data_IF_328264356264
#
_entry.id   IF_328264356264
#
_cell.length_a   1.000
_cell.length_b   1.000
_cell.length_c   1.000
_cell.angle_alpha   90.00
_cell.angle_beta   90.00
_cell.angle_gamma   90.00
#
_symmetry.space_group_name_H-M   'P 1'
#
loop_
_entity.id
_entity.type
_entity.pdbx_description
1 polymer ?
#
# COMPACT_ATOMS: atom_id res chain seq x y z
N UNK A 1 16.98 -59.65 -57.55
CA UNK A 1 18.41 -59.38 -57.39
C UNK A 1 19.07 -58.19 -57.34
N UNK A 2 18.52 -56.91 -57.90
CA UNK A 2 19.30 -55.93 -58.09
C UNK A 2 17.93 -54.62 -57.59
N UNK A 3 18.04 -54.14 -56.46
CA UNK A 3 17.87 -52.94 -55.62
C UNK A 3 17.97 -52.77 -54.42
N UNK A 4 19.31 -52.74 -54.13
CA UNK A 4 19.84 -52.51 -53.17
C UNK A 4 21.37 -51.48 -53.39
N UNK A 5 21.21 -51.18 -54.08
CA UNK A 5 22.40 -50.36 -54.72
C UNK A 5 22.25 -49.04 -55.36
N UNK A 6 21.68 -48.17 -55.21
CA UNK A 6 21.37 -46.48 -55.56
C UNK A 6 20.80 -45.82 -54.85
N UNK A 7 21.02 -45.88 -53.30
CA UNK A 7 20.77 -44.77 -52.61
C UNK A 7 21.57 -44.25 -51.20
N UNK A 8 22.72 -45.01 -51.45
CA UNK A 8 23.49 -44.57 -50.65
C UNK A 8 24.65 -43.20 -50.68
N UNK A 9 24.72 -42.54 -51.22
CA UNK A 9 25.38 -41.52 -52.09
C UNK A 9 24.72 -39.68 -51.78
N UNK A 10 23.89 -40.22 -51.88
CA UNK A 10 23.11 -38.07 -51.45
C UNK A 10 22.29 -37.75 -50.35
N UNK A 11 22.89 -38.74 -49.40
CA UNK A 11 21.70 -38.38 -47.87
C UNK A 11 23.38 -38.27 -46.65
N UNK A 12 24.19 -38.15 -47.31
CA UNK A 12 25.60 -37.55 -46.06
C UNK A 12 25.77 -36.15 -45.67
N UNK A 13 25.25 -35.54 -46.60
CA UNK A 13 25.61 -34.03 -47.20
C UNK A 13 25.13 -32.99 -46.81
N UNK A 14 23.52 -33.06 -47.33
CA UNK A 14 22.55 -32.13 -47.09
C UNK A 14 21.89 -32.41 -44.90
N UNK A 15 21.66 -33.52 -45.03
CA UNK A 15 21.58 -33.57 -43.28
C UNK A 15 23.02 -33.31 -42.23
N UNK A 16 24.40 -33.12 -43.22
CA UNK A 16 25.08 -32.74 -42.40
C UNK A 16 24.76 -30.92 -42.00
N UNK A 17 24.66 -30.54 -42.92
CA UNK A 17 24.46 -29.04 -42.66
C UNK A 17 22.94 -29.19 -42.13
N UNK A 18 21.78 -29.65 -41.90
CA UNK A 18 20.95 -29.31 -41.12
C UNK A 18 21.03 -29.87 -40.03
N UNK A 19 21.50 -30.55 -39.54
CA UNK A 19 21.91 -30.74 -38.35
C UNK A 19 22.92 -30.02 -37.39
N UNK A 20 24.01 -29.24 -38.14
CA UNK A 20 25.26 -28.45 -38.06
C UNK A 20 24.40 -27.17 -37.70
N UNK A 21 23.21 -27.13 -38.30
CA UNK A 21 22.45 -25.51 -38.15
C UNK A 21 21.85 -25.45 -37.37
N UNK A 22 21.27 -26.49 -37.05
CA UNK A 22 20.01 -27.28 -36.23
C UNK A 22 21.26 -27.00 -34.60
N UNK A 23 22.34 -27.50 -34.50
CA UNK A 23 23.36 -27.46 -33.20
C UNK A 23 23.62 -26.19 -33.10
N UNK A 24 24.06 -25.11 -34.12
CA UNK A 24 24.65 -23.96 -34.30
C UNK A 24 23.50 -22.62 -33.34
N UNK A 25 22.08 -23.56 -33.81
CA UNK A 25 20.96 -23.06 -33.01
C UNK A 25 20.37 -22.86 -31.73
N UNK A 26 20.59 -23.96 -31.52
CA UNK A 26 20.48 -24.67 -29.76
C UNK A 26 21.60 -24.02 -29.23
N UNK A 27 23.08 -24.27 -29.64
CA UNK A 27 24.41 -23.57 -28.84
C UNK A 27 23.99 -22.08 -28.62
N UNK A 28 23.36 -21.29 -29.09
CA UNK A 28 23.12 -20.20 -29.13
C UNK A 28 21.95 -19.11 -28.19
N UNK A 29 21.00 -20.30 -28.12
CA UNK A 29 20.09 -20.28 -26.89
C UNK A 29 20.21 -20.69 -25.43
N UNK A 30 21.29 -20.55 -25.30
CA UNK A 30 22.06 -20.55 -23.39
C UNK A 30 23.29 -19.51 -23.61
N UNK A 31 22.92 -18.55 -23.76
CA UNK A 31 23.47 -17.55 -22.83
C UNK A 31 22.43 -17.48 -22.28
N UNK A 32 22.97 -18.64 -21.11
CA UNK A 32 22.71 -18.10 -19.63
C UNK A 32 22.51 -17.35 -19.08
N UNK A 33 21.39 -16.19 -19.25
CA UNK A 33 20.97 -14.77 -18.50
C UNK A 33 22.04 -14.98 -17.22
N UNK A 34 22.97 -14.40 -17.58
CA UNK A 34 24.21 -14.17 -16.15
C UNK A 34 23.23 -13.64 -15.39
N UNK A 35 22.80 -14.89 -13.90
CA UNK A 35 22.33 -14.33 -12.96
C UNK A 35 22.41 -13.34 -12.20
N UNK A 36 21.69 -12.28 -11.65
CA UNK A 36 22.13 -11.15 -11.20
C UNK A 36 22.53 -11.53 -9.97
N UNK A 37 24.11 -11.25 -9.76
CA UNK A 37 24.40 -11.42 -8.73
C UNK A 37 24.87 -10.24 -7.68
N UNK A 38 24.77 -8.74 -8.03
CA UNK A 38 24.38 -7.74 -7.79
C UNK A 38 24.13 -7.98 -5.68
N UNK A 39 24.63 -7.61 -5.06
CA UNK A 39 24.42 -7.74 -3.67
C UNK A 39 23.20 -6.51 -3.70
N UNK A 40 22.12 -7.15 -2.45
CA UNK A 40 20.87 -5.91 -2.32
C UNK A 40 20.97 -5.80 -0.91
N UNK A 41 22.30 -4.74 -0.58
CA UNK A 41 22.57 -4.29 0.51
C UNK A 41 21.30 -3.33 1.29
N UNK A 42 20.75 -3.07 2.26
CA UNK A 42 21.27 -3.47 3.75
C UNK A 42 20.55 -4.82 3.99
N UNK A 43 20.31 -5.30 2.71
CA UNK A 43 19.52 -6.95 3.12
C UNK A 43 20.14 -8.04 3.55
N UNK A 44 20.49 -8.83 4.51
CA UNK A 44 20.61 -10.00 4.56
C UNK A 44 20.57 -11.03 3.20
N UNK A 45 21.32 -11.38 2.36
CA UNK A 45 21.18 -11.94 1.74
C UNK A 45 22.57 -13.50 1.47
N UNK A 46 22.47 -13.95 0.65
CA UNK A 46 23.69 -14.79 0.29
C UNK A 46 24.62 -14.20 -0.38
N UNK A 47 23.82 -13.90 -1.22
CA UNK A 47 24.77 -12.45 -2.47
C UNK A 47 25.74 -11.69 -1.34
N UNK A 48 25.21 -10.87 -0.41
CA UNK A 48 25.65 -10.19 0.42
C UNK A 48 27.03 -10.58 1.11
N UNK A 49 26.48 -12.04 1.83
CA UNK A 49 27.76 -12.46 1.98
C UNK A 49 29.02 -12.79 0.88
N UNK A 50 28.03 -12.77 -0.22
CA UNK A 50 29.54 -13.39 -1.08
C UNK A 50 30.04 -11.99 -1.80
N UNK A 51 29.82 -11.20 -1.48
CA UNK A 51 29.87 -9.74 -2.10
C UNK A 51 30.96 -9.10 -0.78
N UNK A 52 31.51 -9.73 0.16
CA UNK A 52 32.34 -9.76 1.05
C UNK A 52 33.36 -10.38 0.84
N UNK A 53 33.84 -11.41 0.11
CA UNK A 53 34.40 -12.73 0.50
C UNK A 53 35.59 -12.44 -0.65
N UNK A 54 36.40 -12.36 -0.66
CA UNK A 54 38.16 -12.10 -1.53
C UNK A 54 38.56 -13.47 -2.84
N UNK A 55 37.77 -14.22 -2.38
CA UNK A 55 37.85 -15.43 -2.94
C UNK A 55 36.25 -16.20 -3.40
N UNK A 56 35.69 -16.84 -4.29
CA UNK A 56 34.33 -17.60 -4.19
C UNK A 56 34.24 -18.65 -5.11
N UNK A 57 33.99 -19.89 -3.92
CA UNK A 57 33.52 -20.90 -4.71
C UNK A 57 32.66 -21.43 -4.65
N UNK A 58 31.46 -21.06 -6.07
CA UNK A 58 30.24 -21.72 -5.57
C UNK A 58 29.45 -22.30 -6.95
N UNK A 59 28.56 -22.43 -7.36
CA UNK A 59 27.98 -22.99 -8.88
C UNK A 59 28.10 -22.32 -10.06
N UNK A 60 28.60 -21.28 -10.12
CA UNK A 60 29.13 -20.31 -11.36
C UNK A 60 30.71 -19.96 -11.22
N UNK A 61 31.35 -20.04 -10.27
CA UNK A 61 32.54 -20.26 -9.72
C UNK A 61 33.26 -21.11 -9.56
N UNK A 62 33.81 -22.12 -9.92
CA UNK A 62 35.04 -22.79 -9.54
C UNK A 62 36.25 -23.03 -9.62
N UNK A 63 36.93 -21.54 -10.11
CA UNK A 63 38.36 -21.86 -10.17
C UNK A 63 38.85 -20.80 -9.29
N UNK A 64 39.07 -21.25 -7.97
CA UNK A 64 39.93 -20.24 -6.62
C UNK A 64 41.25 -20.76 -6.99
N UNK A 65 42.15 -20.03 -7.49
CA UNK A 65 43.70 -20.27 -7.45
C UNK A 65 43.97 -20.59 -6.11
N UNK A 66 44.66 -21.74 -5.44
CA UNK A 66 44.71 -21.52 -3.43
C UNK A 66 45.81 -21.05 -3.56
N UNK A 67 47.35 -20.52 -4.80
CA UNK A 67 48.31 -19.73 -4.43
C UNK A 67 48.09 -18.55 -4.06
N UNK A 68 47.09 -17.89 -4.69
CA UNK A 68 46.45 -16.51 -4.28
C UNK A 68 45.49 -16.35 -3.01
N UNK A 69 45.39 -17.00 -1.83
CA UNK A 69 44.65 -17.15 -0.79
C UNK A 69 46.09 -16.58 0.24
N UNK A 70 45.65 -15.24 0.80
CA UNK A 70 46.69 -14.71 1.66
C UNK A 70 45.89 -15.22 2.68
N UNK A 71 46.76 -14.96 3.69
CA UNK A 71 46.83 -14.76 5.38
C UNK A 71 45.10 -13.56 5.62
N UNK A 72 44.27 -14.26 6.37
CA UNK A 72 42.80 -13.98 6.77
C UNK A 72 42.29 -13.58 5.37
N UNK A 73 42.36 -14.22 4.50
CA UNK A 73 41.34 -13.58 3.16
C UNK A 73 40.05 -14.46 3.82
N UNK A 74 39.00 -13.95 3.01
CA UNK A 74 37.80 -14.23 3.29
C UNK A 74 37.16 -15.47 2.30
N UNK A 75 37.18 -16.68 2.61
CA UNK A 75 36.39 -17.46 1.17
C UNK A 75 34.94 -17.79 1.19
N UNK A 76 34.35 -17.49 0.28
CA UNK A 76 32.72 -17.75 0.40
C UNK A 76 32.58 -19.08 -0.85
N UNK A 77 32.36 -19.92 0.25
CA UNK A 77 31.36 -21.83 -0.46
C UNK A 77 30.32 -22.02 -0.82
N UNK A 78 29.31 -22.00 -1.61
CA UNK A 78 28.09 -22.73 -1.27
C UNK A 78 27.83 -23.52 -0.82
N UNK A 79 27.10 -24.24 0.24
CA UNK A 79 27.64 -25.01 1.32
C UNK A 79 26.91 -26.82 0.22
N UNK A 80 26.51 -26.36 -0.80
CA UNK A 80 26.69 -28.02 -2.00
C UNK A 80 28.21 -28.30 -2.27
N UNK A 81 29.09 -27.37 -2.23
CA UNK A 81 29.81 -27.62 -2.90
C UNK A 81 31.66 -27.58 -1.76
N UNK A 82 31.17 -28.00 -0.89
CA UNK A 82 32.04 -28.35 -0.05
C UNK A 82 32.72 -29.06 0.11
N UNK A 83 32.22 -30.51 -0.28
CA UNK A 83 32.81 -31.40 -0.59
C UNK A 83 33.69 -31.63 -1.55
N UNK A 84 33.76 -30.95 -2.14
CA UNK A 84 34.71 -30.40 -3.63
C UNK A 84 35.58 -29.41 -3.04
N UNK A 85 35.13 -28.43 -2.23
CA UNK A 85 36.24 -27.18 -1.84
C UNK A 85 36.98 -28.53 -0.82
N UNK A 86 36.83 -28.35 0.33
CA UNK A 86 37.84 -29.59 1.31
C UNK A 86 38.58 -30.80 0.88
N UNK A 87 37.86 -31.26 -0.64
CA UNK A 87 38.63 -32.06 -1.36
C UNK A 87 39.81 -31.73 -2.10
N UNK A 88 39.59 -30.84 -3.30
CA UNK A 88 40.39 -30.03 -3.89
C UNK A 88 41.07 -28.88 -3.67
N UNK A 89 40.44 -28.06 -3.22
CA UNK A 89 40.87 -26.41 -2.95
C UNK A 89 41.56 -26.44 -1.86
N UNK A 90 40.86 -26.68 -0.52
CA UNK A 90 41.49 -26.40 0.39
C UNK A 90 42.78 -27.47 0.91
N UNK A 91 43.34 -28.31 -0.10
CA UNK A 91 44.68 -29.03 0.57
C UNK A 91 45.50 -28.16 0.18
N UNK A 92 45.21 -27.32 -0.86
CA UNK A 92 46.42 -26.59 -1.97
C UNK A 92 46.41 -25.59 -1.39
N UNK A 93 45.58 -25.03 -0.06
CA UNK A 93 45.52 -23.78 0.70
C UNK A 93 47.04 -23.86 1.89
N UNK A 94 47.79 -22.71 1.76
CA UNK A 94 48.97 -22.63 2.70
C UNK A 94 48.99 -21.69 3.96
N UNK A 95 48.24 -20.82 3.06
CA UNK A 95 47.73 -19.84 4.42
C UNK A 95 46.36 -19.57 5.18
N UNK A 96 46.20 -19.14 6.36
CA UNK A 96 45.43 -19.67 7.17
C UNK A 96 44.10 -18.64 6.67
N UNK A 97 42.79 -18.68 6.54
CA UNK A 97 41.50 -17.59 5.99
C UNK A 97 40.29 -17.85 6.74
N UNK A 98 39.55 -16.81 6.56
CA UNK A 98 38.21 -17.26 7.45
C UNK A 98 36.92 -17.39 5.94
N UNK A 99 36.11 -18.64 6.52
CA UNK A 99 35.23 -19.01 5.80
C UNK A 99 33.94 -18.86 5.76
N UNK A 100 33.04 -18.46 5.25
CA UNK A 100 31.40 -18.20 4.96
C UNK A 100 30.44 -19.84 4.18
N UNK A 101 30.09 -19.88 4.59
CA UNK A 101 29.02 -20.69 3.54
C UNK A 101 27.88 -20.92 4.24
N UNK A 102 27.15 -20.65 2.76
CA UNK A 102 25.74 -20.42 2.15
C UNK A 102 24.99 -20.49 0.81
N UNK A 103 24.24 -19.82 0.45
CA UNK A 103 23.52 -20.56 -0.62
C UNK A 103 23.11 -21.76 -1.07
N UNK A 104 23.11 -22.90 0.13
CA UNK A 104 22.22 -23.59 -0.39
C UNK A 104 21.22 -24.27 0.58
N UNK A 105 20.58 -25.29 0.98
CA UNK A 105 19.53 -26.03 1.97
C UNK A 105 20.23 -26.48 2.51
N UNK A 106 21.89 -26.92 2.49
CA UNK A 106 22.44 -28.14 3.39
C UNK A 106 23.28 -26.99 4.85
N UNK A 107 22.43 -27.27 5.95
CA UNK A 107 23.79 -27.15 7.29
C UNK A 107 24.98 -27.87 7.35
N UNK A 108 25.70 -26.74 7.84
CA UNK A 108 27.25 -26.42 8.03
C UNK A 108 27.06 -27.27 9.53
N UNK A 109 28.66 -27.53 10.19
CA UNK A 109 29.54 -28.70 9.83
C UNK A 109 28.93 -29.71 9.17
N UNK A 110 28.30 -30.02 9.69
CA UNK A 110 27.76 -31.51 9.62
C UNK A 110 28.72 -32.65 9.09
N UNK A 111 29.11 -33.31 7.67
CA UNK A 111 29.71 -34.61 7.61
C UNK A 111 31.31 -33.70 7.81
N UNK A 112 31.48 -32.68 7.27
CA UNK A 112 33.15 -31.86 7.33
C UNK A 112 33.22 -31.31 8.71
N UNK A 113 32.66 -31.25 10.05
CA UNK A 113 32.89 -31.43 11.36
C UNK A 113 34.49 -31.36 11.65
N UNK A 114 35.03 -32.21 10.93
CA UNK A 114 36.54 -32.83 11.39
C UNK A 114 37.33 -31.25 10.95
N UNK A 115 37.02 -30.49 10.32
CA UNK A 115 37.90 -29.30 9.41
C UNK A 115 37.69 -28.35 10.32
N UNK A 116 36.78 -28.00 11.22
CA UNK A 116 36.45 -27.64 12.46
C UNK A 116 38.26 -27.06 13.29
N UNK A 117 38.57 -28.37 13.27
CA UNK A 117 39.86 -28.57 14.18
C UNK A 117 41.57 -28.22 13.01
N UNK A 118 41.17 -27.59 11.99
CA UNK A 118 41.88 -27.54 10.70
C UNK A 118 42.62 -26.23 11.00
N UNK A 119 43.95 -26.00 11.16
CA UNK A 119 44.77 -24.70 11.94
C UNK A 119 44.51 -23.73 10.65
N UNK A 120 44.00 -24.23 9.28
CA UNK A 120 44.01 -22.59 8.26
C UNK A 120 42.50 -22.31 8.35
N UNK A 121 41.56 -23.07 9.13
CA UNK A 121 40.41 -22.21 9.16
C UNK A 121 40.26 -21.20 10.41
N UNK A 122 40.33 -20.56 10.34
CA UNK A 122 40.76 -19.18 11.18
C UNK A 122 38.86 -19.28 12.57
N UNK A 123 38.24 -18.95 11.20
CA UNK A 123 36.45 -18.84 11.27
C UNK A 123 35.75 -19.19 10.89
N UNK A 124 34.88 -19.95 10.65
CA UNK A 124 33.83 -20.74 9.86
C UNK A 124 32.45 -20.12 10.19
N UNK A 125 31.85 -19.14 9.10
CA UNK A 125 30.47 -18.82 9.34
C UNK A 125 29.67 -19.27 8.37
N UNK A 126 28.51 -20.00 9.23
CA UNK A 126 27.83 -20.84 8.87
C UNK A 126 26.21 -21.30 8.46
N UNK A 127 25.48 -21.23 7.55
CA UNK A 127 24.41 -21.23 7.34
C UNK A 127 23.72 -22.38 8.34
N UNK A 128 22.44 -22.38 8.62
CA UNK A 128 22.12 -23.64 9.00
C UNK A 128 22.88 -24.67 9.62
N UNK A 129 23.33 -23.88 10.93
CA UNK A 129 24.50 -24.48 11.94
C UNK A 129 23.29 -25.60 12.99
N UNK A 130 23.10 -26.67 13.17
CA UNK A 130 22.64 -27.60 13.68
C UNK A 130 23.10 -28.23 14.47
N UNK A 131 23.00 -27.88 15.80
CA UNK A 131 23.06 -28.92 17.43
C UNK A 131 24.41 -28.85 17.43
N UNK A 132 25.35 -28.13 16.94
CA UNK A 132 27.03 -28.18 16.95
C UNK A 132 27.30 -26.78 17.37
N UNK A 133 27.98 -26.89 18.62
CA UNK A 133 28.70 -25.87 19.25
C UNK A 133 30.47 -25.89 19.03
N UNK A 134 30.53 -24.97 18.72
CA UNK A 134 32.33 -24.95 18.33
C UNK A 134 32.40 -23.33 18.39
N UNK A 135 33.83 -22.98 18.99
CA UNK A 135 34.87 -21.48 19.31
C UNK A 135 34.74 -21.24 17.58
N UNK A 136 35.37 -21.47 16.57
CA UNK A 136 35.57 -21.40 14.99
C UNK A 136 34.07 -21.37 14.44
N UNK A 137 33.07 -21.88 14.85
CA UNK A 137 32.00 -22.27 14.21
C UNK A 137 30.85 -21.32 15.00
N UNK A 138 30.40 -19.83 13.84
CA UNK A 138 29.75 -18.70 14.29
C UNK A 138 28.34 -19.00 13.12
N UNK A 139 27.39 -19.34 13.28
CA UNK A 139 25.88 -19.73 12.89
C UNK A 139 25.45 -18.06 12.28
N UNK A 140 25.32 -18.00 10.67
CA UNK A 140 25.03 -16.91 10.36
C UNK A 140 23.69 -16.89 9.65
N UNK A 141 22.54 -16.00 9.44
CA UNK A 141 21.28 -15.79 9.13
C UNK A 141 21.23 -16.36 7.20
N UNK A 142 19.97 -17.11 6.92
CA UNK A 142 19.76 -17.44 5.54
C UNK A 142 18.93 -16.28 4.76
N UNK A 143 18.79 -14.98 5.79
CA UNK A 143 18.22 -14.17 5.39
C UNK A 143 17.10 -14.36 3.74
N UNK A 144 16.98 -12.79 2.79
CA UNK A 144 15.74 -13.02 2.26
C UNK A 144 16.54 -14.13 0.82
N UNK A 145 16.21 -14.37 -0.23
CA UNK A 145 16.38 -14.90 -1.49
C UNK A 145 17.29 -14.05 -2.30
N UNK A 146 18.58 -14.48 -3.09
CA UNK A 146 19.16 -13.92 -3.82
C UNK A 146 18.02 -12.98 -5.25
N UNK A 147 18.81 -11.83 -6.03
CA UNK A 147 17.77 -11.08 -6.73
C UNK A 147 17.54 -11.83 -7.87
N UNK A 148 18.34 -12.80 -8.56
CA UNK A 148 18.00 -13.74 -9.19
C UNK A 148 16.80 -15.13 -9.17
N UNK A 149 15.96 -15.07 -7.74
CA UNK A 149 15.34 -15.84 -7.52
C UNK A 149 13.85 -15.26 -7.72
N UNK A 150 12.74 -15.30 -8.80
CA UNK A 150 11.82 -15.05 -8.73
C UNK A 150 10.92 -15.00 -7.73
N UNK A 151 11.24 -15.52 -6.28
CA UNK A 151 10.59 -15.25 -4.96
C UNK A 151 10.84 -14.09 -4.31
N UNK A 152 12.46 -13.16 -4.37
CA UNK A 152 13.18 -12.69 -3.99
C UNK A 152 14.02 -11.85 -4.29
N UNK A 153 13.67 -10.63 -5.48
CA UNK A 153 13.92 -9.90 -5.61
C UNK A 153 13.72 -8.67 -4.74
N UNK A 154 14.65 -8.25 -4.32
CA UNK A 154 14.87 -7.11 -2.66
C UNK A 154 14.15 -6.16 -2.54
N UNK A 155 13.77 -5.66 -4.58
CA UNK A 155 13.09 -4.63 -5.07
C UNK A 155 11.44 -4.89 -4.09
N UNK A 156 10.88 -5.99 -4.85
CA UNK A 156 9.72 -6.04 -3.97
C UNK A 156 9.29 -5.98 -2.90
N UNK A 157 10.69 -6.42 -1.81
CA UNK A 157 10.59 -6.38 -0.40
C UNK A 157 10.42 -5.05 0.24
N UNK A 158 11.45 -4.03 -0.70
CA UNK A 158 11.62 -2.51 -0.38
C UNK A 158 10.55 -1.92 -0.77
N UNK A 159 9.77 -2.56 -1.81
CA UNK A 159 8.46 -1.62 -2.29
C UNK A 159 7.37 -2.17 -1.35
N UNK A 160 7.46 -3.19 -0.21
CA UNK A 160 6.29 -3.48 0.55
C UNK A 160 6.88 -3.00 1.68
N UNK A 161 8.46 -2.55 2.11
CA UNK A 161 8.53 -2.34 3.18
C UNK A 161 8.12 -0.85 3.00
N UNK A 162 8.02 -0.19 2.11
CA UNK A 162 7.37 1.13 1.38
C UNK A 162 5.50 1.67 1.85
N UNK A 163 5.41 0.21 1.50
CA UNK A 163 4.01 -0.24 1.64
C UNK A 163 3.36 -0.88 3.13
N UNK A 164 4.42 -0.66 3.98
CA UNK A 164 4.10 -1.22 5.64
C UNK A 164 2.33 -0.93 5.87
N UNK A 165 1.80 -1.90 6.40
CA UNK A 165 0.54 -1.04 6.77
C UNK A 165 0.37 -0.64 8.09
N UNK A 166 0.10 0.53 8.10
CA UNK A 166 -0.15 1.13 9.81
C UNK A 166 -1.03 0.20 10.37
N UNK A 167 -1.63 -0.34 10.05
CA UNK A 167 -3.03 -1.12 10.80
C UNK A 167 -2.63 -2.56 9.70
N UNK A 168 -2.31 -3.67 11.10
CA UNK A 168 -2.69 -5.13 10.50
C UNK A 168 -3.83 -5.83 10.51
N UNK A 169 -4.45 -6.05 9.45
CA UNK A 169 -5.81 -6.87 9.28
C UNK A 169 -5.94 -8.29 9.65
N UNK A 170 -4.55 -8.95 9.61
CA UNK A 170 -4.89 -10.74 9.83
C UNK A 170 -3.99 -10.71 11.10
N UNK A 171 -4.64 -11.06 12.21
CA UNK A 171 -4.32 -11.84 13.05
C UNK A 171 -2.60 -12.82 12.92
N UNK A 172 -2.90 -13.54 12.34
CA UNK A 172 -2.53 -14.69 11.90
C UNK A 172 -2.14 -15.16 10.66
N UNK A 173 -0.64 -15.47 9.88
CA UNK A 173 -1.00 -15.80 8.30
C UNK A 173 0.31 -16.92 8.36
N UNK A 174 -0.58 -17.91 7.36
CA UNK A 174 0.79 -19.04 6.98
C UNK A 174 0.27 -19.02 5.91
N UNK A 175 1.25 -19.32 5.07
CA UNK A 175 1.57 -19.65 3.74
C UNK A 175 3.39 -20.84 3.50
N UNK A 176 2.98 -21.74 3.65
CA UNK A 176 4.10 -22.44 3.44
C UNK A 176 4.17 -23.94 2.22
N UNK A 177 4.85 -23.39 1.25
CA UNK A 177 4.28 -24.27 -0.44
C UNK A 177 4.74 -25.53 0.50
N UNK A 178 3.99 -26.86 -0.06
CA UNK A 178 3.80 -27.81 0.44
C UNK A 178 5.43 -29.43 0.06
N UNK A 179 5.87 -28.37 -1.31
CA UNK A 179 7.19 -29.32 -1.63
C UNK A 179 8.22 -29.15 -1.22
N UNK A 180 8.65 -28.57 -0.39
CA UNK A 180 9.85 -28.33 0.46
C UNK A 180 9.42 -28.63 2.39
N UNK A 181 10.04 -29.52 2.92
CA UNK A 181 9.56 -30.18 3.75
C UNK A 181 8.25 -30.57 4.63
N UNK A 182 7.37 -31.20 3.72
CA UNK A 182 6.09 -31.49 3.28
C UNK A 182 5.87 -32.05 4.54
N UNK A 183 6.53 -32.79 5.51
CA UNK A 183 6.04 -33.79 6.98
C UNK A 183 5.95 -32.33 8.18
N UNK A 184 6.44 -31.75 8.11
CA UNK A 184 6.71 -30.24 8.96
C UNK A 184 5.47 -29.27 8.70
N UNK A 185 5.57 -29.05 7.10
CA UNK A 185 4.67 -27.89 6.46
C UNK A 185 3.17 -28.43 7.13
N UNK A 186 2.76 -29.92 6.69
CA UNK A 186 1.47 -30.27 6.63
C UNK A 186 1.23 -30.28 7.97
N UNK A 187 1.96 -30.46 8.93
CA UNK A 187 1.88 -30.85 10.36
C UNK A 187 1.09 -29.35 10.90
N UNK A 188 1.68 -27.99 10.17
CA UNK A 188 1.16 -26.80 10.69
C UNK A 188 0.14 -26.48 9.93
N UNK A 189 0.16 -26.92 8.63
CA UNK A 189 -1.70 -26.48 8.38
C UNK A 189 -2.53 -27.36 9.05
N UNK A 190 -2.38 -28.75 9.40
CA UNK A 190 -3.07 -29.20 10.03
C UNK A 190 -3.49 -28.60 11.77
N UNK A 191 -2.46 -28.63 11.76
CA UNK A 191 -2.93 -27.66 13.72
C UNK A 191 -3.73 -26.33 13.39
N UNK A 192 -3.32 -25.58 11.81
CA UNK A 192 -3.85 -24.27 11.68
C UNK A 192 -5.68 -24.49 11.19
N UNK A 193 -5.89 -25.76 10.99
CA UNK A 193 -7.13 -26.02 9.48
C UNK A 193 -8.52 -25.11 10.35
N UNK A 194 -8.78 -25.47 11.63
CA UNK A 194 -9.81 -25.32 12.50
C UNK A 194 -10.19 -23.90 12.89
N UNK A 195 -8.82 -23.13 12.99
CA UNK A 195 -8.29 -21.75 13.58
C UNK A 195 -8.49 -20.64 12.65
N UNK A 196 -9.63 -20.58 12.31
CA UNK A 196 -10.36 -19.16 11.93
C UNK A 196 -9.57 -17.83 11.72
N UNK A 197 -8.97 -17.80 12.96
CA UNK A 197 -7.82 -16.89 13.33
C UNK A 197 -6.58 -16.29 11.82
N UNK A 198 -6.31 -17.49 11.67
CA UNK A 198 -5.30 -18.10 11.27
C UNK A 198 -5.96 -18.00 9.08
N UNK A 199 -5.18 -17.41 8.88
CA UNK A 199 -5.60 -17.09 7.40
C UNK A 199 -4.47 -17.60 6.50
N UNK A 200 -4.75 -19.27 6.05
CA UNK A 200 -3.92 -19.84 5.42
C UNK A 200 -4.33 -19.80 3.89
N UNK A 201 -3.23 -20.05 2.79
CA UNK A 201 -2.65 -19.99 1.99
C UNK A 201 -2.10 -21.15 1.42
N UNK A 202 -2.29 -22.14 1.02
CA UNK A 202 -2.18 -23.10 0.58
C UNK A 202 -1.53 -23.08 -1.13
N UNK A 203 -2.06 -22.26 -1.50
CA UNK A 203 -1.58 -22.26 -3.14
C UNK A 203 -0.94 -20.97 -3.79
N UNK A 204 0.08 -21.42 -4.41
CA UNK A 204 1.34 -20.17 -5.09
C UNK A 204 0.60 -18.97 -5.24
N UNK A 205 0.44 -17.78 -4.60
CA UNK A 205 0.52 -16.35 -4.75
C UNK A 205 1.50 -15.19 -5.52
N UNK A 206 1.31 -14.34 -6.41
CA UNK A 206 2.17 -13.63 -7.06
C UNK A 206 2.93 -13.18 -5.59
N UNK A 207 4.01 -12.62 -6.41
CA UNK A 207 5.22 -12.52 -4.82
C UNK A 207 4.76 -11.03 -3.94
N UNK A 208 3.58 -9.44 -4.81
CA UNK A 208 3.43 -9.14 -4.51
C UNK A 208 1.94 -9.35 -3.34
N UNK A 209 1.34 -10.06 -3.44
CA UNK A 209 0.52 -10.55 -3.05
C UNK A 209 1.14 -11.11 -1.92
N UNK A 210 2.00 -11.86 -1.88
CA UNK A 210 2.53 -12.78 -0.75
C UNK A 210 3.29 -11.72 0.39
N UNK A 211 3.91 -10.45 0.30
CA UNK A 211 4.61 -9.54 1.13
C UNK A 211 3.48 -8.31 1.42
N UNK A 212 2.32 -8.11 0.24
CA UNK A 212 0.87 -7.63 1.31
C UNK A 212 0.05 -8.54 2.35
N UNK A 213 0.65 -9.59 2.34
CA UNK A 213 -0.37 -10.41 2.93
C UNK A 213 0.50 -10.52 4.42
N UNK A 214 1.85 -10.69 4.05
CA UNK A 214 2.53 -10.71 5.17
C UNK A 214 2.59 -9.23 6.17
N UNK A 215 2.65 -7.85 5.42
CA UNK A 215 2.83 -6.72 5.83
C UNK A 215 1.56 -6.67 6.96
N UNK A 216 0.58 -6.77 6.11
CA UNK A 216 -0.39 -6.80 6.98
C UNK A 216 -0.38 -7.71 7.78
N UNK A 217 0.04 -8.57 8.08
CA UNK A 217 -0.29 -9.50 9.06
C UNK A 217 0.47 -9.40 10.62
N UNK A 218 0.08 -9.71 11.55
CA UNK A 218 0.63 -9.21 12.81
C UNK A 218 1.34 -10.56 13.22
N UNK A 219 1.03 -11.62 13.11
CA UNK A 219 1.92 -13.09 13.32
C UNK A 219 2.20 -13.73 11.96
N UNK A 220 3.34 -14.13 11.73
CA UNK A 220 3.75 -15.24 10.49
C UNK A 220 3.73 -16.60 10.62
N UNK A 221 3.36 -17.49 10.77
CA UNK A 221 4.08 -19.21 10.86
C UNK A 221 5.25 -19.57 9.64
N UNK A 222 6.18 -19.71 10.42
CA UNK A 222 7.43 -20.01 9.82
C UNK A 222 7.79 -21.16 10.00
N UNK A 223 6.89 -22.64 9.71
CA UNK A 223 7.96 -23.48 9.61
C UNK A 223 8.96 -24.24 8.47
N UNK A 224 9.59 -24.60 9.38
CA UNK A 224 11.62 -24.81 8.70
C UNK A 224 10.80 -25.17 6.83
N UNK A 225 11.96 -24.92 6.72
CA UNK A 225 11.97 -24.96 5.14
C UNK A 225 12.71 -26.08 4.98
N UNK A 226 13.68 -26.49 3.76
CA UNK A 226 14.09 -27.79 3.42
C UNK A 226 15.99 -27.97 4.41
N UNK A 227 16.06 -26.45 5.07
CA UNK A 227 17.18 -26.18 5.86
C UNK A 227 16.72 -26.10 7.39
N UNK A 228 17.24 -25.53 8.36
CA UNK A 228 17.23 -25.35 9.72
C UNK A 228 16.20 -23.72 9.63
N UNK A 229 16.95 -22.72 8.90
CA UNK A 229 16.29 -21.25 8.75
C UNK A 229 15.38 -21.51 7.59
N UNK A 230 14.55 -20.39 7.36
CA UNK A 230 13.81 -20.09 6.54
C UNK A 230 13.75 -18.50 6.15
N UNK A 231 13.60 -18.49 4.49
CA UNK A 231 12.95 -16.86 4.48
C UNK A 231 12.28 -16.45 4.55
N UNK A 232 11.06 -16.80 4.98
CA UNK A 232 9.85 -16.19 5.79
C UNK A 232 10.00 -15.99 7.07
N UNK A 233 11.03 -16.44 7.94
CA UNK A 233 11.28 -15.50 9.31
C UNK A 233 11.86 -14.26 8.47
N UNK A 234 12.62 -13.97 7.78
CA UNK A 234 13.39 -12.78 7.29
C UNK A 234 12.43 -11.66 6.93
N UNK A 235 11.40 -12.71 5.59
CA UNK A 235 10.27 -11.80 5.23
C UNK A 235 9.35 -11.16 6.04
N UNK A 236 8.93 -11.94 6.98
CA UNK A 236 8.19 -11.42 8.53
C UNK A 236 8.67 -10.54 9.32
N UNK A 237 9.96 -10.68 9.37
CA UNK A 237 10.83 -9.59 10.31
C UNK A 237 10.79 -7.83 9.73
N UNK A 238 11.45 -8.21 8.07
CA UNK A 238 11.66 -7.07 7.37
C UNK A 238 10.43 -6.40 7.14
N UNK A 239 9.05 -6.93 6.63
CA UNK A 239 7.71 -6.51 6.81
C UNK A 239 7.11 -6.02 7.97
N UNK A 240 7.80 -6.19 9.60
CA UNK A 240 7.34 -5.70 10.69
C UNK A 240 6.21 -6.86 10.95
N UNK A 241 6.41 -7.90 10.87
CA UNK A 241 5.62 -9.26 11.42
C UNK A 241 6.17 -10.00 12.24
N UNK A 242 5.24 -10.18 13.29
CA UNK A 242 6.30 -11.57 14.38
C UNK A 242 6.17 -12.97 13.84
N UNK A 243 7.59 -13.34 13.55
CA UNK A 243 7.53 -15.28 13.20
C UNK A 243 7.30 -15.47 14.33
N UNK A 244 6.42 -16.67 13.87
CA UNK A 244 6.21 -18.32 14.86
C UNK A 244 7.07 -19.11 14.25
N UNK A 245 8.24 -19.39 15.00
CA UNK A 245 9.29 -20.66 14.64
C UNK A 245 8.43 -21.76 15.63
N UNK A 246 9.03 -22.67 15.39
CA UNK A 246 8.90 -23.80 16.62
C UNK A 246 9.90 -24.06 17.48
N UNK A 247 11.44 -24.00 17.07
CA UNK A 247 12.50 -23.58 17.99
C UNK A 247 13.09 -22.40 17.84
N UNK A 248 13.62 -22.36 18.67
CA UNK A 248 14.38 -20.68 18.60
C UNK A 248 15.65 -20.45 19.11
N UNK A 249 15.87 -21.29 18.98
CA UNK A 249 17.61 -21.57 19.24
C UNK A 249 18.77 -21.39 17.89
N UNK A 250 18.18 -20.31 17.41
CA UNK A 250 18.79 -19.89 15.92
C UNK A 250 20.24 -18.99 15.67
N UNK A 251 19.78 -18.03 16.72
CA UNK A 251 21.52 -17.11 16.94
C UNK A 251 21.27 -16.27 18.57
N UNK A 252 22.35 -16.20 18.88
CA UNK A 252 22.52 -15.60 20.12
C UNK A 252 21.83 -14.27 19.19
N UNK A 253 21.50 -13.29 20.23
CA UNK A 253 20.94 -11.79 19.74
C UNK A 253 22.84 -11.31 19.42
N UNK A 254 23.10 -11.50 20.56
CA UNK A 254 24.87 -10.52 19.64
C UNK A 254 25.14 -10.57 18.57
N UNK A 255 25.33 -12.09 18.07
CA UNK A 255 25.47 -12.94 16.49
C UNK A 255 24.86 -12.10 15.39
N UNK A 256 23.37 -11.89 15.50
CA UNK A 256 23.09 -11.12 14.90
C UNK A 256 22.92 -9.66 14.86
N UNK A 257 23.07 -8.98 15.82
CA UNK A 257 23.48 -7.54 15.80
C UNK A 257 24.82 -7.24 15.25
N UNK A 258 26.03 -8.20 15.76
CA UNK A 258 27.51 -8.19 14.66
C UNK A 258 27.25 -8.72 13.46
N UNK A 259 25.90 -9.53 13.02
CA UNK A 259 26.11 -9.60 11.42
C UNK A 259 25.57 -8.52 10.92
N UNK A 260 24.61 -8.36 11.06
CA UNK A 260 23.95 -6.41 10.56
C UNK A 260 25.10 -5.46 10.85
N UNK A 261 25.59 -5.51 12.18
CA UNK A 261 26.91 -4.31 11.80
C UNK A 261 28.01 -5.11 10.94
N UNK A 262 27.95 -5.77 10.44
CA UNK A 262 29.18 -6.24 8.75
C UNK A 262 28.82 -5.78 7.88
N UNK A 263 27.50 -5.83 7.32
CA UNK A 263 26.50 -5.15 6.24
C UNK A 263 26.31 -3.91 6.35
N UNK A 264 26.24 -3.10 7.43
CA UNK A 264 25.94 -1.77 7.37
C UNK A 264 28.00 -1.03 7.39
N UNK A 265 28.75 -1.83 6.53
CA UNK A 265 29.65 -1.46 6.34
C UNK A 265 30.24 -0.41 5.07
N UNK A 266 28.99 1.04 5.35
CA UNK A 266 28.97 1.83 4.34
C UNK A 266 28.78 2.78 5.58
N UNK A 267 29.36 3.68 6.03
CA UNK A 267 29.72 4.70 6.18
C UNK A 267 28.20 5.56 6.10
N UNK A 268 27.01 5.84 7.15
CA UNK A 268 25.77 5.68 6.99
C UNK A 268 25.74 7.44 6.35
N UNK A 269 25.05 7.18 5.29
CA UNK A 269 24.69 8.44 4.61
C UNK A 269 24.27 9.47 5.13
N UNK A 270 24.29 10.41 4.86
CA UNK A 270 24.07 11.76 5.26
C UNK A 270 22.49 11.73 5.92
N UNK A 271 21.07 10.97 5.18
CA UNK A 271 20.25 11.27 5.06
C UNK A 271 19.91 9.41 5.96
N UNK A 272 20.76 9.05 6.06
CA UNK A 272 20.51 7.68 7.34
C UNK A 272 20.93 8.12 8.69
N UNK A 273 22.06 8.86 8.59
CA UNK A 273 22.30 9.69 9.76
C UNK A 273 21.20 10.87 10.44
N UNK A 274 20.42 11.14 9.90
CA UNK A 274 19.37 12.77 9.50
C UNK A 274 18.48 11.44 10.21
N UNK A 275 17.90 9.98 9.51
CA UNK A 275 17.04 9.58 9.79
C UNK A 275 17.16 8.70 11.41
N UNK A 276 18.44 8.29 11.25
CA UNK A 276 18.65 7.86 12.71
C UNK A 276 18.09 8.47 14.03
N UNK A 277 18.96 9.79 13.65
CA UNK A 277 18.66 11.20 14.86
C UNK A 277 17.27 11.64 15.18
N UNK A 278 16.53 11.53 14.14
CA UNK A 278 15.32 12.06 13.85
C UNK A 278 14.58 10.94 14.74
N UNK A 279 14.72 9.60 14.37
CA UNK A 279 14.18 8.44 15.38
C UNK A 279 14.60 8.44 16.79
N UNK A 280 15.94 8.97 17.12
CA UNK A 280 16.79 8.49 18.40
C UNK A 280 15.91 9.65 19.23
N UNK A 281 15.46 11.14 18.62
CA UNK A 281 14.63 11.79 19.18
C UNK A 281 13.23 12.06 19.29
N UNK A 282 12.60 11.41 18.36
CA UNK A 282 11.47 10.92 18.81
C UNK A 282 11.31 9.89 19.99
N UNK A 283 11.84 8.97 20.01
CA UNK A 283 12.24 7.81 21.07
C UNK A 283 12.27 7.94 22.54
N UNK A 284 12.90 9.52 22.35
CA UNK A 284 13.79 10.38 23.88
C UNK A 284 12.48 11.43 24.66
N UNK A 285 11.26 11.15 23.19
CA UNK A 285 10.37 12.17 23.83
C UNK A 285 8.91 11.61 24.01
N UNK A 286 8.79 12.30 25.36
CA UNK A 286 6.82 11.65 25.66
C UNK A 286 6.05 12.65 25.70
N UNK A 287 4.75 12.37 24.89
CA UNK A 287 3.84 13.22 25.15
C UNK A 287 2.54 12.51 25.90
N UNK A 288 2.43 13.11 26.97
CA UNK A 288 0.69 12.91 27.93
C UNK A 288 -0.09 13.83 28.01
N UNK A 289 -1.46 13.39 28.38
CA UNK A 289 -2.64 14.55 28.70
C UNK A 289 -2.60 13.92 29.92
N UNK A 290 -2.56 15.11 30.86
CA UNK A 290 -3.38 14.84 32.07
C UNK A 290 -4.27 14.97 32.15
N UNK A 291 -4.67 13.56 33.22
CA UNK A 291 -6.32 13.22 33.24
C UNK A 291 -6.89 14.56 33.52
N UNK A 292 -8.58 14.66 33.48
CA UNK A 292 -9.13 16.39 33.49
C UNK A 292 -8.46 17.47 33.44
N UNK A 293 -7.58 17.62 32.57
CA UNK A 293 -6.83 18.70 32.21
C UNK A 293 -6.92 18.86 30.86
N UNK A 294 -6.67 20.00 30.48
CA UNK A 294 -6.42 20.65 28.92
C UNK A 294 -4.65 21.00 28.99
N UNK A 295 -3.83 20.12 29.92
CA UNK A 295 -2.02 20.50 30.23
C UNK A 295 -1.81 18.89 29.57
N UNK A 296 -0.49 19.25 28.18
CA UNK A 296 0.08 18.31 28.09
C UNK A 296 1.29 18.25 28.86
N UNK A 297 1.97 17.31 29.42
CA UNK A 297 3.06 16.99 29.64
C UNK A 297 3.78 16.49 28.44
N UNK A 298 5.12 16.72 28.46
CA UNK A 298 6.00 16.98 27.55
C UNK A 298 7.15 15.83 28.34
N UNK A 299 7.59 15.04 28.05
CA UNK A 299 8.66 14.52 29.25
C UNK A 299 10.13 14.22 27.92
N UNK A 300 11.36 14.72 28.25
CA UNK A 300 12.38 14.20 27.58
C UNK A 300 13.67 13.76 27.97
N UNK A 301 14.10 12.58 27.66
CA UNK A 301 14.99 12.00 28.27
C UNK A 301 16.31 11.87 27.51
N UNK A 302 17.31 12.21 28.10
CA UNK A 302 18.47 12.39 26.98
C UNK A 302 19.80 12.30 28.15
N UNK A 303 21.19 11.90 27.80
CA UNK A 303 22.38 12.12 29.01
C UNK A 303 22.49 13.05 29.81
N UNK A 304 22.13 13.97 28.68
CA UNK A 304 22.34 15.60 28.85
C UNK A 304 21.62 16.60 29.97
N UNK A 305 21.05 17.26 30.75
CA UNK A 305 20.18 17.67 31.17
C UNK A 305 19.66 19.23 30.66
N UNK A 306 20.71 19.70 30.07
CA UNK A 306 20.16 20.78 29.65
C UNK A 306 19.78 20.91 28.05
N UNK A 307 20.70 20.04 27.54
CA UNK A 307 19.48 18.73 26.15
C UNK A 307 18.02 18.67 26.31
N UNK A 308 17.86 18.05 27.28
CA UNK A 308 16.66 17.42 27.63
C UNK A 308 15.89 19.05 27.74
N UNK A 309 15.89 19.84 28.52
CA UNK A 309 15.22 21.63 28.81
C UNK A 309 15.13 21.51 27.61
N UNK A 310 16.10 21.98 26.88
CA UNK A 310 16.26 22.49 25.16
C UNK A 310 15.17 21.73 24.08
N UNK A 311 15.29 20.67 23.95
CA UNK A 311 14.26 19.64 23.41
C UNK A 311 13.17 19.83 23.64
N UNK A 312 12.47 19.82 24.74
CA UNK A 312 11.05 19.91 25.27
C UNK A 312 10.63 21.03 24.87
N UNK A 313 11.12 22.74 25.26
CA UNK A 313 11.20 23.73 25.39
C UNK A 313 10.99 24.15 23.68
N UNK A 314 11.70 23.68 22.90
CA UNK A 314 11.40 23.52 21.30
C UNK A 314 10.19 23.29 20.70
N UNK A 315 9.84 21.94 20.73
CA UNK A 315 9.03 21.02 20.78
C UNK A 315 7.56 22.04 20.78
N UNK A 316 7.27 22.81 22.18
CA UNK A 316 6.23 23.22 22.73
C UNK A 316 6.32 24.74 22.12
N UNK A 317 7.06 25.26 21.71
CA UNK A 317 7.12 26.51 20.87
C UNK A 317 6.32 26.44 19.42
N UNK A 318 7.51 25.17 18.81
CA UNK A 318 7.03 24.88 17.09
C UNK A 318 5.80 24.15 17.36
N UNK A 319 4.52 23.71 18.63
CA UNK A 319 3.59 23.87 18.14
C UNK A 319 2.73 24.35 18.33
N UNK A 320 2.96 25.27 18.93
CA UNK A 320 2.20 26.92 19.00
C UNK A 320 2.04 27.73 17.95
N UNK A 321 3.45 27.74 17.28
CA UNK A 321 3.84 28.25 15.98
C UNK A 321 2.45 27.31 15.09
N UNK A 322 2.82 26.29 15.10
CA UNK A 322 1.78 25.14 13.75
C UNK A 322 0.25 25.39 14.26
N UNK A 323 0.13 25.15 15.43
CA UNK A 323 -1.25 25.66 15.95
C UNK A 323 -1.42 27.18 15.52
N UNK A 324 -1.16 28.09 15.66
CA UNK A 324 -1.35 29.68 14.61
C UNK A 324 -1.87 29.86 13.86
N UNK A 325 -0.49 29.02 12.77
CA UNK A 325 -0.13 28.71 11.42
C UNK A 325 -1.64 28.49 11.01
N UNK A 326 -1.91 27.12 11.68
CA UNK A 326 -3.27 26.39 11.24
C UNK A 326 -4.33 26.70 11.44
N UNK A 327 -4.86 27.65 12.52
CA UNK A 327 -5.56 28.42 12.93
C UNK A 327 -5.82 29.66 11.71
N UNK A 328 -4.78 30.49 11.30
CA UNK A 328 -4.98 31.55 10.77
C UNK A 328 -5.28 31.00 9.17
N UNK A 329 -4.50 30.02 8.58
CA UNK A 329 -4.87 29.29 7.27
C UNK A 329 -6.09 29.01 7.30
N UNK A 330 -6.99 28.37 8.15
CA UNK A 330 -8.30 28.05 8.07
C UNK A 330 -9.28 28.91 7.93
N UNK A 331 -8.85 29.74 8.85
CA UNK A 331 -9.35 31.54 8.73
C UNK A 331 -9.58 32.21 7.41
N UNK A 332 -8.70 32.54 6.78
CA UNK A 332 -8.12 33.00 5.72
C UNK A 332 -8.92 32.26 4.70
N UNK A 333 -9.08 30.74 4.69
CA UNK A 333 -9.82 29.84 3.53
C UNK A 333 -11.24 29.94 3.97
N UNK A 334 -11.55 30.03 5.20
CA UNK A 334 -13.22 30.47 5.30
C UNK A 334 -13.73 31.54 5.17
N UNK A 335 -12.35 32.47 5.39
CA UNK A 335 -12.83 34.18 4.61
C UNK A 335 -12.60 34.29 3.17
N UNK A 336 -11.95 33.51 2.31
CA UNK A 336 -12.26 33.88 1.10
C UNK A 336 -13.00 32.89 0.75
N UNK A 337 -13.93 31.96 1.42
CA UNK A 337 -14.80 31.18 0.88
C UNK A 337 -16.57 32.27 1.13
N UNK A 338 -15.99 32.70 2.16
CA UNK A 338 -17.25 33.75 2.45
C UNK A 338 -17.45 34.81 0.98
N UNK A 339 -16.26 35.49 1.05
CA UNK A 339 -15.83 36.37 -0.27
C UNK A 339 -16.99 35.78 -1.62
N UNK A 340 -15.95 34.27 -1.74
CA UNK A 340 -16.67 33.94 -2.90
C UNK A 340 -18.29 33.59 -3.10
N UNK A 341 -18.55 33.04 -2.12
CA UNK A 341 -20.07 32.69 -1.81
C UNK A 341 -21.07 34.44 -1.53
N UNK A 342 -20.78 35.33 -1.24
CA UNK A 342 -21.09 36.79 -0.98
C UNK A 342 -21.10 37.46 -2.42
N UNK A 343 -20.43 36.96 -3.04
CA UNK A 343 -20.32 37.32 -4.81
C UNK A 343 -21.11 36.76 -5.10
N UNK A 344 -21.04 35.39 -5.42
CA UNK A 344 -22.25 34.02 -5.62
C UNK A 344 -23.58 34.69 -5.34
N UNK A 345 -24.05 34.92 -4.67
CA UNK A 345 -25.25 35.65 -3.54
C UNK A 345 -25.77 36.98 -4.49
N UNK A 346 -24.57 37.51 -4.50
CA UNK A 346 -25.27 38.70 -4.82
C UNK A 346 -25.45 38.55 -6.42
N UNK A 347 -25.07 37.69 -7.03
CA UNK A 347 -25.03 37.71 -9.05
C UNK A 347 -26.57 36.96 -8.93
N UNK A 348 -26.85 35.92 -7.78
CA UNK A 348 -28.09 35.27 -7.87
C UNK A 348 -29.02 36.14 -7.41
N UNK A 349 -28.88 37.37 -6.20
CA UNK A 349 -29.71 38.19 -6.13
C UNK A 349 -30.43 39.00 -7.35
N UNK A 350 -29.42 39.60 -7.87
CA UNK A 350 -29.47 40.56 -9.10
C UNK A 350 -29.89 40.10 -10.54
N UNK A 351 -29.69 38.63 -10.79
CA UNK A 351 -30.85 37.69 -11.71
C UNK A 351 -32.06 37.21 -10.75
N UNK A 352 -32.18 37.36 -9.62
CA UNK A 352 -33.21 36.85 -9.39
C UNK A 352 -34.61 38.55 -9.28
N UNK A 353 -33.58 39.60 -8.93
CA UNK A 353 -34.35 40.93 -9.36
C UNK A 353 -34.70 41.03 -10.87
N UNK A 354 -33.55 40.89 -11.77
CA UNK A 354 -34.18 40.97 -12.95
C UNK A 354 -35.31 40.03 -13.09
N UNK A 355 -35.16 38.89 -13.11
CA UNK A 355 -36.26 38.21 -13.36
C UNK A 355 -37.51 38.55 -12.49
N UNK A 356 -37.65 38.81 -11.59
CA UNK A 356 -38.56 39.33 -10.86
C UNK A 356 -39.50 41.32 -11.34
N UNK A 357 -37.86 41.78 -11.78
CA UNK A 357 -38.24 43.37 -13.12
C UNK A 357 -38.97 42.78 -14.63
N UNK A 358 -38.42 41.48 -14.79
CA UNK A 358 -38.89 40.84 -16.26
C UNK A 358 -39.96 40.49 -15.64
N UNK A 359 -40.51 39.65 -14.92
CA UNK A 359 -41.98 39.44 -14.89
C UNK A 359 -42.94 40.36 -14.34
N UNK A 360 -42.30 41.46 -13.67
CA UNK A 360 -43.46 42.61 -13.32
C UNK A 360 -43.00 43.77 -14.90
N UNK A 361 -42.55 43.07 -15.91
CA UNK A 361 -43.04 44.40 -16.90
C UNK A 361 -43.65 43.24 -17.71
N UNK A 362 -43.72 42.03 -18.06
CA UNK A 362 -44.58 40.99 -18.21
C UNK A 362 -45.85 41.07 -17.43
N UNK A 363 -46.19 41.69 -16.22
CA UNK A 363 -47.31 41.67 -15.66
C UNK A 363 -47.90 43.55 -15.70
N UNK A 364 -47.68 44.22 -16.79
CA UNK A 364 -47.73 45.46 -16.96
C UNK A 364 -49.06 45.19 -16.70
N UNK A 365 -50.07 44.78 -15.70
CA UNK A 365 -51.48 44.99 -15.52
C UNK A 365 -52.04 45.72 -14.72
N UNK A 366 -50.74 45.68 -13.60
CA UNK A 366 -51.35 46.65 -12.48
C UNK A 366 -50.47 48.14 -12.61
N UNK A 367 -50.67 49.48 -12.96
CA UNK A 367 -51.20 50.66 -13.06
C UNK A 367 -51.72 50.93 -11.85
N UNK A 368 -51.15 51.53 -10.86
CA UNK A 368 -52.42 52.59 -9.60
C UNK A 368 -53.62 52.98 -10.33
N UNK A 369 -53.30 53.66 -11.18
CA UNK A 369 -53.97 54.45 -12.01
C UNK A 369 -55.17 53.92 -12.73
N UNK A 370 -55.50 52.71 -13.39
CA UNK A 370 -55.76 51.37 -13.88
C UNK A 370 -56.23 50.89 -12.81
N UNK A 371 -56.52 50.76 -11.70
CA UNK A 371 -57.06 50.62 -10.31
C UNK A 371 -57.87 51.61 -10.27
N UNK A 372 -57.93 52.96 -10.29
CA UNK A 372 -58.77 53.96 -9.76
C UNK A 372 -59.66 53.87 -10.64
N UNK A 373 -60.03 53.81 -12.20
CA UNK A 373 -59.96 54.47 -13.03
C UNK A 373 -61.55 52.83 -13.20
N UNK A 374 -60.41 51.33 -12.76
CA UNK A 374 -61.17 50.25 -13.08
C UNK A 374 -62.26 50.46 -11.42
N UNK A 375 -61.95 51.02 -10.90
CA UNK A 375 -62.81 51.24 -9.35
C UNK A 375 -63.89 51.68 -9.53
N UNK A 376 -63.59 53.12 -10.28
CA UNK A 376 -64.60 53.77 -11.06
C UNK A 376 -65.54 53.41 -11.56
N UNK A 377 -65.21 52.35 -12.82
CA UNK A 377 -65.84 51.73 -13.61
C UNK A 377 -66.81 51.13 -12.90
N UNK A 378 -66.43 49.88 -12.06
CA UNK A 378 -66.87 49.16 -10.64
C UNK A 378 -68.14 49.81 -10.45
N UNK A 379 -68.11 51.29 -9.84
CA UNK A 379 -69.07 51.96 -9.07
C UNK A 379 -70.64 51.97 -10.27
N UNK A 380 -69.93 52.49 -11.30
CA UNK A 380 -70.62 53.02 -12.78
C UNK A 380 -71.95 51.57 -12.70
N UNK A 381 -71.08 50.49 -12.82
CA UNK A 381 -71.49 49.48 -13.77
C UNK A 381 -72.36 48.65 -12.23
N UNK A 382 -72.06 49.21 -10.64
CA UNK A 382 -73.36 48.60 -9.72
C UNK A 382 -74.11 49.61 -9.75
N UNK A 383 -74.15 50.94 -10.00
CA UNK A 383 -75.14 52.01 -10.50
C UNK A 383 -76.04 51.55 -11.23
N UNK A 384 -75.75 51.30 -12.24
CA UNK A 384 -76.62 50.74 -13.67
C UNK A 384 -77.22 49.06 -13.25
N UNK A 385 -76.44 48.36 -12.71
CA UNK A 385 -77.45 47.46 -12.01
C UNK A 385 -78.33 47.49 -10.80
N UNK A 386 -77.90 49.11 -10.08
CA UNK A 386 -79.58 48.97 -9.10
C UNK A 386 -80.08 49.72 -9.94
N UNK A 387 -80.38 51.07 -10.95
CA UNK A 387 -81.27 51.32 -12.28
C UNK A 387 -82.08 50.52 -12.37
N UNK A 388 -80.92 49.22 -13.50
CA UNK A 388 -81.96 48.35 -13.84
C UNK A 388 -82.91 47.47 -13.05
N UNK A 389 -82.31 47.16 -11.87
CA UNK A 389 -83.27 46.07 -11.00
C UNK A 389 -84.62 47.08 -10.47
N UNK A 390 -84.23 48.73 -10.40
CA UNK A 390 -85.14 49.67 -10.35
C UNK A 390 -86.52 49.25 -11.03
N UNK A 391 -85.62 49.47 -12.52
CA UNK A 391 -87.06 49.54 -13.49
C UNK A 391 -87.25 48.38 -13.65
N UNK A 392 -86.57 47.10 -13.79
CA UNK A 392 -87.55 45.42 -13.47
C UNK A 392 -88.57 45.67 -12.24
N UNK A 393 -88.13 45.93 -11.10
CA UNK A 393 -89.30 46.01 -10.17
C UNK A 393 -90.28 46.92 -11.00
N UNK A 394 -89.92 48.32 -11.35
CA UNK A 394 -91.07 49.03 -11.72
C UNK A 394 -92.00 48.27 -13.09
N UNK A 395 -91.15 47.84 -14.15
CA UNK A 395 -92.16 46.56 -14.63
C UNK A 395 -92.48 45.82 -14.50
N UNK A 396 -91.84 45.03 -13.47
CA UNK A 396 -92.77 44.02 -13.16
C UNK A 396 -93.97 44.17 -12.22
N UNK A 397 -94.17 45.50 -11.53
CA UNK A 397 -95.03 46.24 -11.04
C UNK A 397 -96.65 46.56 -12.41
N UNK A 398 -95.76 46.87 -13.03
CA UNK A 398 -96.64 47.27 -14.02
C UNK A 398 -97.46 46.25 -15.05
N UNK A 399 -96.57 45.04 -14.75
CA UNK A 399 -97.02 44.04 -15.61
C UNK A 399 -98.05 43.07 -14.84
N UNK A 400 -97.60 43.10 -13.33
CA UNK A 400 -99.44 42.74 -12.73
C UNK A 400 -100.45 43.15 -12.63
N UNK A 401 -100.36 44.35 -12.33
CA UNK A 401 -101.35 45.51 -12.51
C UNK A 401 -102.18 45.67 -13.91
N UNK A 402 -101.27 44.89 -15.30
CA UNK A 402 -102.12 44.73 -16.32
C UNK A 402 -102.39 43.73 -16.05
N UNK A 403 -101.63 42.33 -15.87
CA UNK A 403 -102.54 41.15 -15.09
C UNK A 403 -103.48 41.08 -14.65
N UNK A 404 -103.82 41.58 -13.53
CA UNK A 404 -105.44 42.34 -12.70
C UNK A 404 -106.00 42.72 -13.89
N UNK A 405 -105.86 43.68 -14.45
CA UNK A 405 -106.99 44.80 -15.09
C UNK A 405 -107.08 44.08 -16.29
N UNK A 406 -106.40 42.86 -16.95
CA UNK A 406 -106.87 41.58 -18.43
C UNK A 406 -108.08 40.87 -17.59
N UNK A 407 -108.08 40.19 -15.89
CA UNK A 407 -108.32 39.54 -15.01
C UNK A 407 -110.20 39.90 -14.89
N UNK A 408 -109.91 41.37 -15.00
CA UNK A 408 -111.55 41.96 -14.48
C UNK A 408 -112.22 42.61 -15.92
N UNK A 409 -111.39 42.55 -16.55
CA UNK A 409 -112.43 42.65 -17.90
C UNK A 409 -112.42 44.58 -17.53
N UNK A 410 -111.46 45.27 -17.48
CA UNK A 410 -112.09 47.22 -17.26
C UNK A 410 -110.95 47.40 -18.23
N UNK A 411 -111.70 47.87 -19.52
CA UNK A 411 -111.08 48.03 -21.12
C UNK A 411 -110.42 49.44 -20.48
N UNK A 412 -110.85 50.58 -19.98
CA UNK A 412 -110.20 51.83 -19.90
C UNK A 412 -108.67 51.86 -19.20
N UNK A 413 -108.53 51.23 -17.98
CA UNK A 413 -107.25 50.68 -17.50
C UNK A 413 -106.21 49.93 -18.20
N UNK A 414 -106.45 49.06 -19.13
CA UNK A 414 -105.73 48.59 -19.96
C UNK A 414 -105.22 49.49 -21.23
N UNK A 415 -106.26 50.49 -21.67
CA UNK A 415 -105.84 51.62 -22.75
C UNK A 415 -104.83 52.60 -22.03
N UNK A 416 -105.30 52.58 -20.62
CA UNK A 416 -104.50 53.97 -20.55
C UNK A 416 -102.55 53.22 -19.99
N UNK A 417 -102.34 51.95 -19.55
CA UNK A 417 -101.15 51.42 -19.16
C UNK A 417 -100.71 51.17 -20.55
N UNK A 418 -101.32 50.53 -21.97
CA UNK A 418 -100.76 50.48 -23.02
C UNK A 418 -99.99 51.49 -24.03
N UNK A 419 -100.66 52.54 -23.43
CA UNK A 419 -100.32 53.99 -24.20
C UNK A 419 -99.24 54.43 -23.72
N UNK A 420 -98.45 54.40 -22.82
CA UNK A 420 -97.57 54.64 -22.34
C UNK A 420 -96.28 53.65 -22.29
N UNK A 421 -96.31 52.80 -23.53
CA UNK A 421 -95.16 51.73 -23.94
C UNK A 421 -95.09 52.35 -25.43
N UNK A 422 -94.13 53.85 -25.47
CA UNK A 422 -93.76 53.99 -26.56
C UNK A 422 -91.96 54.38 -26.27
#
# INVERSE_FOLDING_TARGET
MKLLLSVNSYVSRQNMLFISLLFCFVSLFSIAESKDRRPTLPFITGDAFRSIADHIFDVEIQDINPDNVKERDVIFVSSNRLREFFGIVHPKIHSRYILITHNSDTGVPGEFSSFLNDEKILVWFGQNVTNYVHEKLIPIPIGLTNRYNSLGDPVHIESAMKRIARKKKYLLYLNAPLHTNRNVREKAYKYFEDKNFCVKVRRRVPVDRFFDHISRSKFVVSPRGNGLDCHRTWEALYLGAIPIVREPNYYNPITLLETISWFAKDEPTEVQIFNAVVDATIEAISVSNIRKSLVFSIRVITEDPEKSALIANTLADLYIQDSLNKKFAATEEASRWLSIKAAELKVELENSEAGVKGFSVDSQLINADALVVLSVQLKKMRGRISDMDIKRASLETALEKLKHAVQSGDSQIIAKLAGNAR
#
